data_IF_951429689089
#
_entry.id   IF_951429689089
#
_cell.length_a   1.000
_cell.length_b   1.000
_cell.length_c   1.000
_cell.angle_alpha   90.00
_cell.angle_beta   90.00
_cell.angle_gamma   90.00
#
_symmetry.space_group_name_H-M   'P 1'
#
loop_
_entity.id
_entity.type
_entity.pdbx_description
1 polymer ?
#
# COMPACT_ATOMS: atom_id res chain seq x y z
N UNK A 1 12.38 -31.77 -4.75
CA UNK A 1 11.27 -31.28 -3.78
C UNK A 1 12.15 -30.13 -2.79
N UNK A 2 10.98 -29.39 -3.27
CA UNK A 2 11.59 -27.92 -2.28
C UNK A 2 12.18 -28.26 -0.88
N UNK A 3 12.61 -27.48 0.07
CA UNK A 3 12.77 -27.80 1.10
C UNK A 3 12.10 -26.55 1.93
N UNK A 4 11.51 -25.80 1.41
CA UNK A 4 10.72 -24.92 2.35
C UNK A 4 9.51 -24.49 1.63
N UNK A 5 8.33 -24.76 2.17
CA UNK A 5 7.03 -24.80 1.39
C UNK A 5 6.31 -23.05 1.91
N UNK A 6 6.72 -22.08 1.03
CA UNK A 6 5.55 -21.06 1.06
C UNK A 6 4.54 -20.73 0.85
N UNK A 7 3.68 -20.76 1.86
CA UNK A 7 2.05 -20.53 1.20
C UNK A 7 1.59 -19.01 1.26
N UNK A 8 2.10 -17.95 1.37
CA UNK A 8 1.51 -16.76 0.84
C UNK A 8 2.49 -15.66 1.36
N UNK A 9 1.80 -14.34 1.01
CA UNK A 9 2.88 -13.03 2.16
C UNK A 9 2.02 -13.26 3.16
N UNK A 10 2.25 -13.16 4.22
CA UNK A 10 1.95 -13.08 5.33
C UNK A 10 1.47 -11.96 6.04
N UNK A 11 2.34 -10.87 5.76
CA UNK A 11 2.43 -9.23 6.21
C UNK A 11 3.36 -8.32 5.44
N UNK A 12 2.75 -7.13 5.17
CA UNK A 12 3.97 -6.04 4.55
C UNK A 12 4.00 -5.38 5.17
N UNK A 13 5.59 -4.98 5.58
CA UNK A 13 5.86 -3.90 7.48
C UNK A 13 6.24 -2.63 5.99
N UNK A 14 5.60 -1.75 6.98
CA UNK A 14 5.87 0.03 6.09
C UNK A 14 5.94 0.81 7.20
N UNK A 15 7.40 1.49 7.49
CA UNK A 15 7.94 2.67 8.34
C UNK A 15 7.18 3.68 7.65
N UNK A 16 6.76 4.15 8.44
CA UNK A 16 5.87 5.67 8.72
C UNK A 16 6.08 6.79 9.14
N UNK A 17 5.95 7.95 9.38
CA UNK A 17 6.56 9.36 9.89
C UNK A 17 4.86 9.66 10.87
N UNK A 18 3.75 9.21 10.08
CA UNK A 18 2.93 9.34 11.10
C UNK A 18 1.70 8.55 10.75
N UNK A 19 1.25 7.82 12.19
CA UNK A 19 0.21 6.56 11.60
C UNK A 19 -1.08 7.07 11.71
N UNK A 20 -1.75 8.30 12.14
CA UNK A 20 -2.62 8.69 11.43
C UNK A 20 -2.94 9.28 10.18
N UNK A 21 -2.25 9.83 9.81
CA UNK A 21 -1.98 10.01 7.94
C UNK A 21 -1.89 9.15 7.53
N UNK A 22 -1.32 7.88 8.08
CA UNK A 22 -1.50 6.78 7.10
C UNK A 22 -2.31 6.15 7.29
N UNK A 23 -3.30 5.91 8.48
CA UNK A 23 -4.39 5.47 8.84
C UNK A 23 -5.74 6.18 7.64
N UNK A 24 -5.44 7.14 7.25
CA UNK A 24 -6.53 7.81 6.65
C UNK A 24 -5.88 7.74 5.03
N UNK A 25 -5.27 6.73 4.94
CA UNK A 25 -4.51 6.50 3.22
C UNK A 25 -5.03 5.32 2.83
N UNK A 26 -4.54 4.11 4.41
CA UNK A 26 -4.85 2.82 4.06
C UNK A 26 -6.18 2.14 4.64
N UNK A 27 -6.70 2.89 5.78
CA UNK A 27 -8.59 2.80 5.66
C UNK A 27 -9.31 3.79 5.37
N UNK A 28 -9.27 5.21 5.55
CA UNK A 28 -10.00 5.95 5.41
C UNK A 28 -10.01 5.81 3.13
N UNK A 29 -9.04 5.44 2.81
CA UNK A 29 -9.30 5.99 1.21
C UNK A 29 -9.12 3.98 0.47
N UNK A 30 -8.72 3.07 0.98
CA UNK A 30 -8.28 2.32 0.48
C UNK A 30 -9.49 1.04 1.10
N UNK A 31 -10.36 1.55 1.86
CA UNK A 31 -11.04 0.54 2.79
C UNK A 31 -10.74 -0.40 3.56
N UNK A 32 -9.29 -0.72 3.98
CA UNK A 32 -8.83 -1.90 5.05
C UNK A 32 -9.36 -1.66 6.18
N UNK A 33 -9.51 -2.80 6.93
CA UNK A 33 -10.07 -3.04 8.48
C UNK A 33 -8.99 -3.20 8.99
N UNK A 34 -8.61 -2.67 9.77
CA UNK A 34 -8.30 -1.93 11.71
C UNK A 34 -8.43 -3.26 12.16
N UNK A 35 -7.07 -3.87 12.43
CA UNK A 35 -7.45 -5.25 13.40
C UNK A 35 -6.12 -5.33 14.36
N UNK A 36 -6.13 -6.16 14.98
CA UNK A 36 -5.80 -5.94 16.53
C UNK A 36 -4.33 -6.08 16.47
N UNK A 37 -3.20 -5.35 17.05
CA UNK A 37 -1.93 -5.62 16.41
C UNK A 37 -1.55 -5.95 18.03
N UNK A 38 -0.55 -7.27 17.79
CA UNK A 38 0.05 -7.78 19.24
C UNK A 38 0.99 -6.61 19.74
N UNK A 39 0.73 -6.59 21.19
CA UNK A 39 1.57 -5.80 22.21
C UNK A 39 2.74 -5.21 21.83
N UNK A 40 3.37 -5.46 20.94
CA UNK A 40 4.60 -5.14 20.54
C UNK A 40 5.23 -3.47 21.75
N UNK A 41 6.70 -3.61 21.62
CA UNK A 41 7.34 -2.56 22.42
C UNK A 41 7.89 -1.50 21.90
N UNK A 42 6.82 -1.25 20.46
CA UNK A 42 7.08 0.09 19.56
C UNK A 42 5.70 0.44 19.12
N UNK A 43 5.25 1.76 18.47
CA UNK A 43 4.37 1.97 18.05
C UNK A 43 3.92 1.87 16.50
N UNK A 44 2.91 1.69 16.64
CA UNK A 44 1.91 0.85 15.35
C UNK A 44 1.13 0.36 15.22
N UNK A 45 0.39 0.17 13.80
CA UNK A 45 -1.23 -0.19 13.83
C UNK A 45 -1.18 -1.42 12.51
N UNK A 46 -1.74 -2.43 12.52
CA UNK A 46 -2.39 -3.79 11.42
C UNK A 46 -3.36 -3.37 11.06
N UNK A 47 -3.61 -3.35 9.69
CA UNK A 47 -4.45 -3.71 8.60
C UNK A 47 -4.70 -4.58 7.94
N UNK A 48 -5.70 -4.96 7.84
CA UNK A 48 -6.11 -6.45 6.73
C UNK A 48 -6.70 -5.99 4.72
N UNK A 49 -6.02 -6.34 4.49
CA UNK A 49 -5.80 -6.34 2.75
C UNK A 49 -6.25 -7.93 2.69
N UNK A 50 -7.46 -8.66 2.41
CA UNK A 50 -7.78 -9.82 1.99
C UNK A 50 -7.16 -10.90 3.33
N UNK A 51 -6.22 -11.51 3.20
CA UNK A 51 -5.29 -12.48 4.05
C UNK A 51 -3.86 -11.96 4.34
N UNK A 52 -3.34 -10.65 3.68
CA UNK A 52 -2.42 -9.98 3.90
C UNK A 52 -2.98 -9.09 5.18
N UNK A 53 -1.76 -9.08 5.48
CA UNK A 53 -1.54 -7.85 7.10
C UNK A 53 -0.70 -6.81 6.71
N UNK A 54 -1.53 -5.79 6.59
CA UNK A 54 -0.26 -4.59 6.72
C UNK A 54 -0.24 -3.98 8.03
N UNK A 55 1.37 -3.82 8.35
CA UNK A 55 2.03 -3.42 9.14
C UNK A 55 2.64 -2.20 9.62
N UNK A 56 1.80 -1.14 10.06
CA UNK A 56 2.61 0.41 10.04
C UNK A 56 3.63 0.33 11.08
N UNK A 57 5.07 0.74 11.16
CA UNK A 57 5.31 1.10 12.13
C UNK A 57 5.86 2.54 12.10
N UNK A 58 5.50 3.33 13.44
CA UNK A 58 5.55 4.46 13.39
C UNK A 58 7.66 4.81 13.29
N UNK A 59 8.13 5.04 12.90
CA UNK A 59 9.34 5.64 12.82
C UNK A 59 10.45 5.73 13.71
N UNK A 60 11.50 5.19 14.36
CA UNK A 60 12.45 5.30 15.39
C UNK A 60 13.45 4.39 15.16
N UNK A 61 14.43 4.63 16.22
CA UNK A 61 15.93 4.95 15.87
C UNK A 61 16.02 3.17 15.42
N UNK A 62 15.32 2.21 15.37
CA UNK A 62 15.19 0.86 15.27
C UNK A 62 14.81 0.53 14.11
N UNK A 63 14.00 0.60 13.56
CA UNK A 63 12.71 0.64 11.99
C UNK A 63 13.41 0.90 10.78
N UNK A 64 14.38 1.78 10.43
CA UNK A 64 14.90 2.80 9.54
C UNK A 64 14.00 3.80 9.33
N UNK A 65 14.04 4.53 8.64
CA UNK A 65 13.15 5.92 8.09
C UNK A 65 11.97 5.37 7.56
N UNK A 66 11.09 6.17 7.84
CA UNK A 66 9.94 6.14 6.87
C UNK A 66 9.92 6.54 5.09
N UNK A 67 9.10 6.03 4.61
CA UNK A 67 9.12 6.05 3.28
C UNK A 67 10.25 4.84 2.48
N UNK A 68 10.58 4.83 1.46
CA UNK A 68 10.91 3.60 0.54
C UNK A 68 12.23 4.50 -0.45
N UNK A 69 12.04 5.62 -0.97
CA UNK A 69 12.87 6.61 -1.40
C UNK A 69 13.47 7.41 -1.04
N UNK A 70 15.15 7.64 -0.92
CA UNK A 70 15.22 9.11 -0.58
C UNK A 70 14.57 10.23 -1.02
N UNK A 71 14.34 11.25 -1.11
CA UNK A 71 13.65 12.40 -1.35
C UNK A 71 14.42 13.15 -3.12
N UNK A 72 15.62 12.52 -3.26
CA UNK A 72 16.26 13.12 -4.62
C UNK A 72 15.52 11.73 -5.78
N UNK A 73 15.46 10.54 -5.16
CA UNK A 73 13.97 8.91 -6.25
C UNK A 73 13.27 9.89 -6.76
N UNK A 74 12.89 9.46 -7.79
CA UNK A 74 11.71 9.82 -8.93
C UNK A 74 10.66 8.78 -8.25
N UNK A 75 9.61 9.09 -7.94
CA UNK A 75 8.54 8.08 -7.64
C UNK A 75 8.18 7.47 -9.21
N UNK A 76 8.31 6.84 -9.84
CA UNK A 76 7.91 5.47 -10.71
C UNK A 76 7.19 3.94 -10.62
N UNK A 77 6.37 3.46 -11.57
CA UNK A 77 5.36 2.79 -12.08
C UNK A 77 6.61 1.62 -11.67
N UNK A 78 8.22 1.56 -12.17
CA UNK A 78 9.09 0.96 -12.03
C UNK A 78 10.10 0.80 -11.02
N UNK A 79 9.73 1.36 -10.03
CA UNK A 79 10.42 1.56 -8.60
C UNK A 79 9.91 0.47 -7.94
N UNK A 80 10.36 -0.02 -6.30
CA UNK A 80 9.81 -1.03 -5.27
C UNK A 80 8.59 -0.38 -5.25
N UNK A 81 7.72 -1.61 -5.47
CA UNK A 81 5.89 -1.35 -5.49
C UNK A 81 4.97 -2.32 -4.76
N UNK A 82 4.24 -3.03 -3.73
CA UNK A 82 3.18 -3.55 -3.62
C UNK A 82 1.80 -3.39 -4.76
N UNK A 83 1.37 -4.07 -4.67
CA UNK A 83 -0.13 -4.40 -5.18
C UNK A 83 -1.00 -5.00 -4.42
N UNK A 84 -2.18 -3.62 -4.18
CA UNK A 84 -3.54 -4.84 -4.13
C UNK A 84 -4.51 -4.83 -5.02
N UNK A 85 -4.95 -5.94 -5.10
CA UNK A 85 -6.09 -6.38 -5.78
C UNK A 85 -7.49 -5.49 -5.29
N UNK A 86 -7.88 -4.87 -6.42
CA UNK A 86 -9.50 -4.14 -6.07
C UNK A 86 -10.36 -5.16 -7.62
N UNK A 87 -11.30 -5.12 -6.82
CA UNK A 87 -12.37 -5.66 -8.19
C UNK A 87 -12.88 -5.03 -9.55
N UNK A 88 -12.61 -3.79 -9.56
CA UNK A 88 -12.50 -2.92 -10.98
C UNK A 88 -11.47 -1.84 -10.76
N UNK A 89 -10.17 -1.69 -11.34
CA UNK A 89 -9.66 -0.81 -10.70
C UNK A 89 -10.07 0.72 -11.67
N UNK A 90 -11.22 1.01 -12.78
CA UNK A 90 -11.38 2.24 -13.20
C UNK A 90 -12.85 2.98 -11.90
N UNK A 91 -13.60 1.47 -11.72
CA UNK A 91 -14.15 2.11 -10.70
C UNK A 91 -13.60 2.83 -9.42
N UNK A 92 -12.63 2.15 -9.17
CA UNK A 92 -11.60 3.00 -7.98
C UNK A 92 -11.32 3.85 -8.26
N UNK A 93 -11.01 4.28 -9.64
CA UNK A 93 -9.71 5.58 -10.12
C UNK A 93 -11.33 6.45 -9.67
N UNK A 94 -12.67 6.59 -10.30
CA UNK A 94 -13.95 7.44 -9.90
C UNK A 94 -13.74 7.62 -8.49
N UNK A 95 -13.70 6.61 -8.06
CA UNK A 95 -14.07 6.81 -6.34
C UNK A 95 -12.42 7.86 -5.90
N UNK A 96 -11.65 7.13 -6.15
CA UNK A 96 -10.01 7.92 -5.67
C UNK A 96 -10.71 9.88 -6.26
N UNK A 97 -10.76 9.80 -7.57
CA UNK A 97 -11.62 11.13 -7.57
C UNK A 97 -12.21 12.05 -6.62
N UNK A 98 -13.28 11.29 -6.27
CA UNK A 98 -14.21 11.82 -5.82
C UNK A 98 -14.01 11.59 -4.08
N UNK A 99 -13.18 11.28 -3.65
CA UNK A 99 -12.77 10.72 -2.13
C UNK A 99 -12.82 11.97 -1.47
N UNK A 100 -11.84 12.95 -1.96
CA UNK A 100 -11.24 14.21 -1.24
C UNK A 100 -10.31 14.00 -0.54
N UNK A 101 -10.01 12.94 -0.34
CA UNK A 101 -8.54 12.89 0.55
C UNK A 101 -7.46 13.05 -0.12
N UNK A 102 -6.41 13.13 0.46
CA UNK A 102 -4.81 13.66 0.23
C UNK A 102 -4.26 12.30 -0.21
N UNK A 103 -3.90 12.13 -1.85
CA UNK A 103 -2.87 11.15 -2.14
C UNK A 103 -2.36 11.49 -3.46
N UNK A 104 -1.31 11.09 -3.78
CA UNK A 104 -0.84 11.36 -4.78
C UNK A 104 -0.60 10.58 -6.00
N UNK A 105 -0.91 10.94 -7.28
CA UNK A 105 -0.58 9.94 -8.23
C UNK A 105 0.31 9.96 -9.11
N UNK A 106 0.90 8.68 -8.89
CA UNK A 106 2.24 7.97 -9.27
C UNK A 106 2.09 8.07 -11.04
N UNK A 107 0.67 6.96 -11.25
CA UNK A 107 0.06 6.69 -12.64
C UNK A 107 -1.38 6.92 -12.37
N UNK A 108 -2.18 8.01 -13.48
CA UNK A 108 -3.31 7.07 -13.95
C UNK A 108 -3.78 5.67 -13.88
N UNK A 109 -4.73 5.35 -14.71
CA UNK A 109 -4.79 4.47 -14.85
C UNK A 109 -4.40 3.94 -16.24
N UNK A 110 -4.20 2.34 -15.79
CA UNK A 110 -3.27 1.65 -17.92
C UNK A 110 -3.53 0.63 -18.16
N UNK A 111 -4.00 0.18 -19.16
CA UNK A 111 -3.98 -1.13 -19.32
C UNK A 111 -2.80 -1.97 -19.75
N UNK A 112 -2.46 -2.70 -19.39
CA UNK A 112 -1.59 -3.71 -19.30
C UNK A 112 -1.65 -4.56 -21.05
N UNK A 113 -0.86 -5.06 -21.28
CA UNK A 113 -0.98 -5.95 -22.36
C UNK A 113 -1.33 -7.55 -22.03
N UNK A 114 -1.75 -7.81 -20.88
CA UNK A 114 -2.98 -8.88 -20.41
C UNK A 114 -4.12 -8.27 -20.08
N UNK A 115 -4.63 -7.46 -20.38
CA UNK A 115 -6.08 -6.52 -20.36
C UNK A 115 -5.85 -6.19 -19.18
N UNK A 116 -5.20 -6.58 -17.74
CA UNK A 116 -5.50 -6.05 -16.81
C UNK A 116 -5.60 -4.49 -16.96
N UNK A 117 -5.54 -3.61 -15.78
CA UNK A 117 -5.77 -2.47 -15.54
C UNK A 117 -5.12 -2.13 -13.89
N UNK A 118 -4.15 -1.16 -14.20
CA UNK A 118 -3.19 -0.77 -13.28
C UNK A 118 -3.37 0.61 -12.83
N UNK A 119 -3.47 1.28 -11.21
CA UNK A 119 -3.17 2.67 -11.58
C UNK A 119 -1.94 2.39 -10.12
N UNK A 120 -1.32 3.56 -9.87
CA UNK A 120 0.10 4.07 -9.11
C UNK A 120 -0.07 5.15 -8.58
N UNK A 121 -0.18 4.72 -6.63
CA UNK A 121 -0.52 5.87 -6.19
C UNK A 121 0.79 6.15 -5.43
N UNK A 122 1.41 7.20 -4.56
CA UNK A 122 1.77 6.91 -3.34
C UNK A 122 1.05 7.18 -1.65
N UNK A 123 1.36 6.99 -0.97
CA UNK A 123 1.00 6.46 0.19
C UNK A 123 1.78 8.39 0.78
N UNK A 124 1.32 8.75 1.91
CA UNK A 124 1.92 9.65 2.50
C UNK A 124 3.52 9.48 2.93
N UNK A 125 4.39 8.88 2.88
CA UNK A 125 5.57 8.20 3.17
C UNK A 125 6.06 8.33 1.96
N UNK A 126 5.50 8.32 1.10
CA UNK A 126 5.95 8.19 -0.47
C UNK A 126 6.02 6.58 -1.24
N UNK A 127 5.71 5.63 -0.46
CA UNK A 127 5.97 3.89 -0.53
C UNK A 127 4.45 4.12 -2.03
N UNK A 128 5.46 3.27 -2.77
CA UNK A 128 4.37 2.92 -4.04
C UNK A 128 3.74 2.43 -4.27
N UNK A 129 2.38 2.59 -4.01
CA UNK A 129 1.25 1.94 -4.45
C UNK A 129 0.38 0.90 -5.47
N UNK A 130 0.23 0.09 -5.89
CA UNK A 130 -0.56 -0.28 -6.65
C UNK A 130 -1.98 -0.56 -6.57
N UNK A 131 -3.08 0.03 -7.50
CA UNK A 131 -3.88 -0.84 -7.59
C UNK A 131 -4.45 -1.54 -8.76
N UNK A 132 -4.70 -2.83 -9.26
CA UNK A 132 -4.86 -4.12 -10.23
C UNK A 132 -6.19 -4.69 -9.80
N UNK A 133 -6.87 -4.48 -10.97
CA UNK A 133 -8.13 -5.34 -11.61
C UNK A 133 -7.17 -6.26 -12.69
N UNK A 134 -7.92 -7.64 -12.61
CA UNK A 134 -7.97 -8.29 -13.67
C UNK A 134 -8.73 -7.90 -14.87
N UNK A 135 -8.49 -8.44 -16.46
CA UNK A 135 -9.51 -8.33 -17.43
C UNK A 135 -10.56 -8.17 -17.31
N UNK A 136 -11.46 -7.58 -17.44
CA UNK A 136 -13.28 -7.72 -17.36
C UNK A 136 -13.48 -8.28 -18.64
#
# INVERSE_FOLDING_TARGET
MSVIQVEAIDHLTLVVSDLEVSRKFYVDLLGMEVVPRPNFSFKGSWFRAGNTLIHLILEHDQSGKAGTLSPAQTRSTRTHHFAFRVPDANAAWEDLEQSGIDYEVVSPPKFRPDGAVQIFLADPDGHVVELASDPQ
#
